data_IF_512386817278
#
_entry.id   IF_512386817278
#
_cell.length_a   1.000
_cell.length_b   1.000
_cell.length_c   1.000
_cell.angle_alpha   90.00
_cell.angle_beta   90.00
_cell.angle_gamma   90.00
#
_symmetry.space_group_name_H-M   'P 1'
#
loop_
_entity.id
_entity.type
_entity.pdbx_description
1 polymer ?
#
# COMPACT_ATOMS: atom_id res chain seq x y z
N UNK A 1 -20.22 19.90 -11.31
CA UNK A 1 -19.20 19.27 -10.93
C UNK A 1 -18.64 19.43 -9.08
N UNK A 2 -18.88 19.52 -8.25
CA UNK A 2 -17.60 20.02 -7.00
C UNK A 2 -16.51 19.01 -7.17
N UNK A 3 -15.15 19.27 -7.04
CA UNK A 3 -14.15 18.64 -7.10
C UNK A 3 -13.80 19.56 -5.06
N UNK A 4 -14.60 18.74 -4.29
CA UNK A 4 -14.25 19.40 -3.03
C UNK A 4 -12.52 19.42 -2.79
N UNK A 5 -11.87 20.78 -3.45
CA UNK A 5 -10.20 20.70 -2.95
C UNK A 5 -10.20 21.26 -1.56
N UNK A 6 -9.36 20.16 -1.01
CA UNK A 6 -8.89 20.57 0.42
C UNK A 6 -7.90 22.29 0.48
N UNK A 7 -8.31 23.17 1.35
CA UNK A 7 -7.43 24.46 1.73
C UNK A 7 -6.80 24.64 1.61
N UNK A 8 -6.32 25.45 1.18
CA UNK A 8 -4.94 25.90 0.28
C UNK A 8 -3.86 26.38 1.66
N UNK A 9 -4.70 26.37 2.54
CA UNK A 9 -3.71 27.13 3.57
C UNK A 9 -2.13 25.89 4.70
N UNK A 10 -3.00 24.49 3.78
CA UNK A 10 -1.80 23.54 4.57
C UNK A 10 -0.44 23.16 3.31
N UNK A 11 -0.44 23.80 2.11
CA UNK A 11 0.82 23.40 1.45
C UNK A 11 1.44 25.20 1.44
N UNK A 12 1.41 25.91 2.15
CA UNK A 12 2.12 27.25 2.16
C UNK A 12 3.48 26.55 2.53
N UNK A 13 3.89 25.77 3.22
CA UNK A 13 5.03 25.73 4.19
C UNK A 13 6.00 25.07 4.58
N UNK A 14 5.72 23.87 2.93
CA UNK A 14 7.12 23.25 2.88
C UNK A 14 7.42 23.14 1.46
N UNK A 15 8.39 24.27 1.36
CA UNK A 15 10.01 24.10 1.22
C UNK A 15 10.57 22.25 0.42
N UNK A 16 11.05 23.23 0.13
CA UNK A 16 11.84 22.65 -1.37
C UNK A 16 12.02 20.73 -1.53
N UNK A 17 11.48 20.20 -0.86
CA UNK A 17 11.72 18.64 -1.22
C UNK A 17 10.32 17.91 -0.71
N UNK A 18 9.84 17.54 -1.22
CA UNK A 18 9.14 16.19 -1.37
C UNK A 18 8.91 15.34 0.07
N UNK A 19 9.00 15.32 0.65
CA UNK A 19 9.22 14.20 1.93
C UNK A 19 8.49 13.37 1.83
N UNK A 20 8.59 12.49 0.91
CA UNK A 20 7.86 11.01 1.12
C UNK A 20 8.21 10.11 2.53
N UNK A 21 6.40 10.34 3.00
CA UNK A 21 6.58 10.13 4.13
C UNK A 21 6.87 8.26 4.34
N UNK A 22 7.85 8.09 5.60
CA UNK A 22 8.49 6.55 5.81
C UNK A 22 7.50 5.90 6.59
N UNK A 23 6.21 6.62 7.04
CA UNK A 23 5.18 5.95 7.80
C UNK A 23 4.45 4.74 7.26
N UNK A 24 4.37 3.56 7.54
CA UNK A 24 3.54 2.56 6.23
C UNK A 24 1.73 3.06 6.38
N UNK A 25 1.79 3.70 7.22
CA UNK A 25 0.57 4.27 7.13
C UNK A 25 -0.18 5.23 6.84
N UNK A 26 1.10 6.07 6.42
CA UNK A 26 0.45 7.17 5.77
C UNK A 26 1.55 7.67 4.75
N UNK A 27 2.44 6.81 4.35
CA UNK A 27 3.16 7.20 3.18
C UNK A 27 2.05 6.87 1.67
N UNK A 28 2.28 7.86 0.36
CA UNK A 28 1.32 7.58 -0.47
C UNK A 28 1.64 6.04 -1.39
N UNK A 29 0.60 5.67 -1.73
CA UNK A 29 0.41 4.13 -2.35
C UNK A 29 0.49 4.26 -3.75
N UNK A 30 1.51 4.99 -3.61
CA UNK A 30 2.59 4.91 -5.09
C UNK A 30 4.01 4.71 -5.28
N UNK A 31 4.63 4.30 -6.20
CA UNK A 31 5.43 3.63 -6.52
C UNK A 31 6.73 4.60 -5.58
N UNK A 32 6.92 5.70 -5.77
CA UNK A 32 7.74 6.51 -4.73
C UNK A 32 7.53 5.94 -3.53
N UNK A 33 6.11 6.16 -2.98
CA UNK A 33 6.27 5.91 -1.69
C UNK A 33 6.24 4.69 -1.24
N UNK A 34 6.00 3.32 -1.91
CA UNK A 34 6.57 1.86 -1.62
C UNK A 34 8.23 1.83 -2.20
N UNK A 35 9.21 2.82 -2.44
CA UNK A 35 10.32 2.15 -2.32
C UNK A 35 10.50 3.35 -0.97
N UNK A 36 10.17 4.35 -0.35
CA UNK A 36 10.12 4.93 0.56
C UNK A 36 10.20 3.77 1.68
N UNK A 37 9.51 2.77 1.41
CA UNK A 37 9.37 1.65 2.88
C UNK A 37 10.25 -0.07 2.77
N UNK A 38 10.38 0.23 1.22
CA UNK A 38 11.17 -0.87 0.89
C UNK A 38 12.28 -0.46 1.31
N UNK A 39 13.22 0.33 1.41
CA UNK A 39 14.26 0.65 1.61
C UNK A 39 14.33 1.20 3.27
N UNK A 40 13.46 0.74 3.71
CA UNK A 40 13.37 1.00 5.37
C UNK A 40 13.82 -0.87 6.03
N UNK A 41 14.06 -1.95 5.05
CA UNK A 41 14.31 -3.13 5.04
C UNK A 41 13.28 -3.30 6.59
N UNK A 42 12.26 -3.36 6.89
CA UNK A 42 11.52 -3.16 7.53
C UNK A 42 10.10 -4.26 7.09
N UNK A 43 10.21 -5.53 7.45
CA UNK A 43 8.81 -6.55 7.31
C UNK A 43 7.78 -6.21 7.71
N UNK A 44 7.73 -5.77 8.96
CA UNK A 44 6.22 -5.43 9.41
C UNK A 44 6.33 -4.43 8.82
N UNK A 45 6.71 -2.93 8.49
CA UNK A 45 6.08 -1.87 7.56
C UNK A 45 5.74 -2.51 6.58
N UNK A 46 6.45 -3.14 5.79
CA UNK A 46 6.38 -3.37 4.21
C UNK A 46 5.13 -4.35 4.70
N UNK A 47 4.49 -5.04 5.27
CA UNK A 47 3.13 -5.49 5.71
C UNK A 47 2.13 -4.85 5.79
N UNK A 48 2.27 -3.65 6.78
CA UNK A 48 1.22 -2.74 6.91
C UNK A 48 0.74 -1.70 5.56
N UNK A 49 1.99 -1.30 4.77
CA UNK A 49 2.15 -0.92 3.61
C UNK A 49 1.57 -1.80 2.93
N UNK A 50 1.48 -3.07 2.54
CA UNK A 50 0.99 -4.48 1.71
C UNK A 50 -0.91 -3.92 2.09
N UNK A 51 -1.15 -4.23 3.20
CA UNK A 51 -2.67 -4.20 3.38
C UNK A 51 -3.04 -3.27 3.41
N UNK A 52 -2.65 -1.54 3.28
CA UNK A 52 -3.66 -0.62 2.83
C UNK A 52 -3.59 -0.72 1.20
N UNK A 53 -2.74 -1.30 0.27
CA UNK A 53 -2.80 -1.65 -0.63
C UNK A 53 -4.07 -2.80 -1.42
N UNK A 54 -3.85 -3.68 -0.47
CA UNK A 54 -5.25 -4.41 -0.58
C UNK A 54 -6.62 -4.13 -0.30
N UNK A 55 -6.52 -3.05 0.61
CA UNK A 55 -7.72 -2.59 0.87
C UNK A 55 -8.44 -1.50 0.33
N UNK A 56 -6.68 -0.82 -0.81
CA UNK A 56 -7.36 0.66 -1.48
C UNK A 56 -7.77 0.49 -2.84
N UNK A 57 -6.42 -0.43 -3.37
CA UNK A 57 -7.04 -1.16 -4.54
C UNK A 57 -7.65 -2.20 -5.00
N UNK A 58 -7.76 -2.61 -4.15
CA UNK A 58 -9.12 -4.26 -4.66
C UNK A 58 -10.67 -3.81 -3.94
N UNK A 59 -10.71 -2.80 -3.68
CA UNK A 59 -12.26 -2.51 -3.26
C UNK A 59 -12.64 -2.70 -2.19
N UNK A 60 -11.64 -2.97 -0.58
CA UNK A 60 -11.73 -2.99 0.28
C UNK A 60 -11.43 -4.48 0.52
N UNK A 61 -10.55 -5.36 -0.49
CA UNK A 61 -10.01 -6.19 0.34
C UNK A 61 -9.12 -6.36 1.66
N UNK A 62 -9.46 -7.71 1.85
CA UNK A 62 -8.65 -8.08 3.10
C UNK A 62 -7.87 -9.06 3.13
N UNK A 63 -6.30 -9.13 3.65
CA UNK A 63 -6.05 -10.37 3.96
C UNK A 63 -6.32 -11.20 4.81
N UNK A 64 -6.65 -12.72 4.35
CA UNK A 64 -6.90 -13.92 4.80
C UNK A 64 -6.47 -14.58 5.12
N UNK A 65 -4.95 -15.10 4.78
CA UNK A 65 -3.93 -15.53 5.28
C UNK A 65 -2.85 -14.47 5.81
N UNK A 66 -2.69 -14.46 7.03
CA UNK A 66 -1.78 -13.42 7.77
C UNK A 66 0.23 -14.23 7.33
N UNK A 67 0.38 -14.85 7.29
CA UNK A 67 1.73 -15.57 7.27
C UNK A 67 1.88 -15.65 5.41
N UNK A 68 0.75 -16.06 4.27
CA UNK A 68 1.11 -15.61 3.22
C UNK A 68 1.90 -13.99 2.97
N UNK A 69 0.89 -12.94 3.68
CA UNK A 69 1.01 -12.01 3.49
C UNK A 69 2.74 -11.25 4.02
N UNK A 70 2.83 -12.34 5.77
CA UNK A 70 4.49 -11.76 5.96
C UNK A 70 5.00 -12.48 5.27
N UNK A 71 5.32 -13.76 4.12
CA UNK A 71 6.27 -13.76 3.56
C UNK A 71 5.92 -13.49 2.35
N UNK A 72 5.91 -12.83 1.86
CA UNK A 72 5.37 -11.71 0.89
C UNK A 72 6.24 -10.36 1.12
N UNK A 73 5.70 -9.64 2.64
CA UNK A 73 6.23 -8.57 2.57
C UNK A 73 7.82 -9.11 2.84
N UNK A 74 8.32 -10.01 3.71
CA UNK A 74 9.57 -10.69 3.69
C UNK A 74 10.50 -10.47 2.45
N UNK A 75 9.63 -10.70 1.26
CA UNK A 75 10.14 -10.61 -0.27
C UNK A 75 9.80 -10.24 -0.85
N UNK A 76 9.93 -8.37 -1.00
CA UNK A 76 9.04 -7.72 -1.70
C UNK A 76 9.07 -7.14 -2.86
N UNK A 77 8.01 -7.70 -3.87
CA UNK A 77 8.91 -7.23 -5.43
C UNK A 77 9.68 -5.83 -5.57
N UNK A 78 10.40 -5.86 -6.87
CA UNK A 78 10.99 -4.22 -7.02
C UNK A 78 10.34 -3.26 -6.78
N UNK A 79 9.01 -3.22 -7.38
CA UNK A 79 8.30 -2.65 -8.03
C UNK A 79 6.53 -2.55 -7.41
N UNK A 80 6.00 -1.34 -7.37
CA UNK A 80 5.04 -1.61 -6.52
C UNK A 80 4.10 -1.60 -7.55
N UNK A 81 4.17 -1.60 -9.26
CA UNK A 81 3.51 -2.34 -10.53
C UNK A 81 3.65 -4.16 -10.13
N UNK A 82 4.62 -4.71 -9.65
CA UNK A 82 4.94 -6.27 -9.14
C UNK A 82 3.96 -6.30 -7.84
N UNK A 83 3.96 -5.52 -7.49
CA UNK A 83 2.79 -5.88 -6.06
C UNK A 83 1.69 -5.93 -6.50
N UNK A 84 1.13 -5.11 -7.31
CA UNK A 84 -0.49 -5.36 -7.75
C UNK A 84 -0.71 -6.20 -8.26
N UNK A 85 0.49 -6.56 -9.18
CA UNK A 85 0.09 -7.84 -10.11
C UNK A 85 0.03 -9.10 -9.36
N UNK A 86 1.00 -8.91 -8.31
CA UNK A 86 1.47 -10.09 -7.54
C UNK A 86 -0.15 -10.32 -6.64
N UNK A 87 -0.50 -9.49 -5.85
CA UNK A 87 -1.55 -9.53 -4.80
C UNK A 87 -2.74 -10.02 -5.59
N UNK A 88 -2.92 -9.11 -6.95
CA UNK A 88 -4.47 -9.58 -7.73
C UNK A 88 -4.70 -10.82 -8.35
N UNK A 89 -3.17 -12.14 -8.64
CA UNK A 89 -3.59 -13.63 -8.09
C UNK A 89 -2.92 -13.88 -6.76
N UNK A 90 -2.81 -13.51 -6.23
CA UNK A 90 -2.71 -14.10 -4.90
C UNK A 90 -4.08 -14.42 -3.98
N UNK A 91 -4.04 -15.76 -3.79
CA UNK A 91 -5.14 -16.67 -3.31
C UNK A 91 -5.50 -16.33 -1.42
N UNK A 92 -4.69 -15.52 -1.18
CA UNK A 92 -4.82 -14.90 0.07
C UNK A 92 -5.31 -13.71 0.29
N UNK A 93 -5.85 -13.05 -0.64
CA UNK A 93 -6.44 -11.81 -0.75
C UNK A 93 -7.80 -12.33 -1.29
N UNK A 94 -8.41 -11.52 -0.11
CA UNK A 94 -10.31 -11.90 0.13
C UNK A 94 -10.70 -10.99 0.00
N UNK A 95 -12.38 -10.81 -0.85
CA UNK A 95 -12.93 -9.61 -0.75
C UNK A 95 -13.12 -8.64 -1.74
N UNK A 96 -13.57 -7.56 -1.52
CA UNK A 96 -13.47 -6.55 -2.82
C UNK A 96 -13.58 -7.40 -4.20
N UNK A 97 -13.08 -6.66 -4.95
CA UNK A 97 -12.89 -6.99 -6.54
C UNK A 97 -12.34 -8.54 -6.85
N UNK A 98 -11.87 -9.09 -5.72
CA UNK A 98 -11.40 -10.21 -5.83
C UNK A 98 -12.57 -11.32 -5.74
N UNK A 99 -13.34 -11.24 -5.55
CA UNK A 99 -14.65 -12.03 -4.93
C UNK A 99 -14.11 -13.49 -4.66
N UNK A 100 -13.17 -13.60 -3.80
CA UNK A 100 -12.56 -14.82 -3.21
C UNK A 100 -13.03 -14.97 -1.76
N UNK A 101 -13.28 -15.70 -1.43
CA UNK A 101 -13.84 -16.06 0.11
C UNK A 101 -12.22 -16.82 0.37
N UNK A 102 -11.74 -16.56 1.65
CA UNK A 102 -10.96 -16.68 2.79
C UNK A 102 -11.70 -17.93 3.29
N UNK A 103 -11.41 -18.43 4.18
CA UNK A 103 -11.27 -19.89 4.85
C UNK A 103 -10.59 -19.99 5.75
#
# INVERSE_FOLDING_TARGET
GAAKYASKTYYSRYDRGCVVSKDPRTVPLTDEGYQAILNQHDTQKMGVFMQRVIAADFGGAHVGDPKALEDFAANPPGSMYDVKSLLKTALWVCGGYTNRICR
#
